data_IF_710548464530
#
_entry.id   IF_710548464530
#
_cell.length_a   1.000
_cell.length_b   1.000
_cell.length_c   1.000
_cell.angle_alpha   90.00
_cell.angle_beta   90.00
_cell.angle_gamma   90.00
#
_symmetry.space_group_name_H-M   'P 1'
#
loop_
_entity.id
_entity.type
_entity.pdbx_description
1 polymer ?
#
# COMPACT_ATOMS: atom_id res chain seq x y z
N UNK A 1 -13.25 15.85 -16.75
CA UNK A 1 -13.27 15.45 -15.92
C UNK A 1 -11.84 14.11 -15.69
N UNK A 2 -11.27 13.81 -15.26
CA UNK A 2 -10.51 12.35 -15.42
C UNK A 2 -10.69 11.81 -14.22
N UNK A 3 -11.72 10.56 -14.08
CA UNK A 3 -11.54 10.19 -12.84
C UNK A 3 -10.16 9.64 -12.40
N UNK A 4 -10.67 9.28 -11.05
CA UNK A 4 -9.05 8.69 -10.68
C UNK A 4 -9.73 7.41 -10.44
N UNK A 5 -8.67 6.50 -11.02
CA UNK A 5 -8.51 4.79 -11.10
C UNK A 5 -7.69 4.27 -10.62
N UNK A 6 -7.97 2.89 -10.55
CA UNK A 6 -7.19 2.51 -9.90
C UNK A 6 -6.08 2.31 -10.27
N UNK A 7 -5.41 2.87 -11.69
CA UNK A 7 -3.92 3.32 -12.17
C UNK A 7 -3.55 4.73 -11.63
N UNK A 8 -4.52 5.26 -11.46
CA UNK A 8 -4.09 6.75 -10.68
C UNK A 8 -3.22 6.12 -9.13
N UNK A 9 -3.99 5.71 -8.51
CA UNK A 9 -3.57 5.52 -7.21
C UNK A 9 -2.59 4.87 -6.93
N UNK A 10 -2.60 3.46 -7.70
CA UNK A 10 -1.35 2.66 -7.70
C UNK A 10 -0.22 3.48 -8.05
N UNK A 11 -0.13 4.33 -8.82
CA UNK A 11 1.06 5.27 -9.13
C UNK A 11 1.56 6.57 -8.27
N UNK A 12 0.68 6.50 -7.26
CA UNK A 12 0.70 7.32 -6.08
C UNK A 12 2.08 6.94 -5.57
N UNK A 13 2.95 8.11 -4.30
CA UNK A 13 4.05 7.53 -3.67
C UNK A 13 4.13 7.43 -2.26
N UNK A 14 3.37 6.11 -2.15
CA UNK A 14 2.26 5.86 -0.82
C UNK A 14 3.89 5.41 -0.17
N UNK A 15 3.91 6.01 1.01
CA UNK A 15 5.13 5.36 2.09
C UNK A 15 4.89 3.83 2.46
N UNK A 16 5.76 3.15 2.22
CA UNK A 16 5.65 1.80 2.63
C UNK A 16 6.75 1.19 4.11
N UNK A 17 6.75 0.91 5.29
CA UNK A 17 6.90 0.69 6.25
C UNK A 17 7.53 -0.51 5.92
N UNK A 18 8.37 -1.68 6.25
CA UNK A 18 9.17 -2.86 6.52
C UNK A 18 9.69 -2.98 8.00
N UNK A 19 9.49 -3.91 8.14
CA UNK A 19 9.99 -3.81 9.87
C UNK A 19 10.33 -5.53 9.75
N UNK A 20 11.37 -5.84 10.11
CA UNK A 20 12.09 -7.61 10.50
C UNK A 20 11.71 -7.91 11.52
N UNK A 21 10.88 -9.34 11.22
CA UNK A 21 10.80 -9.84 12.76
C UNK A 21 11.53 -10.57 13.24
N UNK A 22 11.64 -11.05 14.23
CA UNK A 22 12.72 -11.52 14.64
C UNK A 22 12.86 -13.09 14.16
N UNK A 23 11.97 -13.73 13.58
CA UNK A 23 11.71 -15.06 13.45
C UNK A 23 12.05 -15.07 11.95
N UNK A 24 12.69 -13.86 11.19
CA UNK A 24 13.15 -14.12 9.90
C UNK A 24 12.03 -13.27 8.53
N UNK A 25 10.83 -13.31 9.23
CA UNK A 25 9.47 -12.86 8.35
C UNK A 25 9.73 -11.12 8.16
N UNK A 26 9.41 -10.67 7.18
CA UNK A 26 9.32 -8.99 7.50
C UNK A 26 7.73 -8.36 7.06
N UNK A 27 7.63 -7.68 7.78
CA UNK A 27 6.59 -7.06 7.78
C UNK A 27 6.49 -6.07 7.10
N UNK A 28 5.33 -5.42 6.09
CA UNK A 28 5.10 -4.52 5.46
C UNK A 28 3.79 -3.41 5.68
N UNK A 29 4.09 -2.81 5.60
CA UNK A 29 2.37 -1.69 5.91
C UNK A 29 2.56 -0.35 5.06
N UNK A 30 0.84 -0.08 4.70
CA UNK A 30 0.92 1.12 4.04
C UNK A 30 0.23 2.32 4.80
N UNK A 31 0.89 3.03 5.85
CA UNK A 31 0.29 3.63 7.11
C UNK A 31 -1.14 4.19 6.52
N UNK A 32 -1.01 5.13 5.40
CA UNK A 32 -1.93 5.92 4.82
C UNK A 32 -2.86 5.20 4.61
N UNK A 33 -2.76 4.08 4.04
CA UNK A 33 -4.20 2.86 3.41
C UNK A 33 -4.70 2.24 5.16
N UNK A 34 -5.19 2.99 5.80
CA UNK A 34 -5.48 1.76 6.86
C UNK A 34 -5.82 -0.02 6.83
N UNK A 35 -5.08 -0.49 7.66
CA UNK A 35 -5.14 -1.77 7.79
C UNK A 35 -4.67 -2.44 6.27
N UNK A 36 -3.89 -1.76 5.53
CA UNK A 36 -2.85 -2.27 4.40
C UNK A 36 -2.13 -2.67 5.14
N UNK A 37 -1.59 -3.71 5.13
CA UNK A 37 -0.47 -4.57 5.51
C UNK A 37 -0.44 -6.00 5.43
N UNK A 38 1.06 -6.82 5.74
CA UNK A 38 1.09 -8.27 5.26
C UNK A 38 2.33 -8.24 5.74
N UNK A 39 2.79 -9.84 5.32
CA UNK A 39 4.14 -10.05 6.15
C UNK A 39 4.63 -11.13 4.74
N UNK A 40 5.81 -11.00 4.93
CA UNK A 40 6.76 -12.01 3.74
C UNK A 40 7.67 -12.79 4.71
N UNK A 41 8.13 -13.80 3.31
CA UNK A 41 9.60 -14.42 4.34
C UNK A 41 10.49 -14.02 4.36
N UNK A 42 10.85 -13.14 3.22
CA UNK A 42 11.85 -12.24 3.07
C UNK A 42 11.44 -10.62 2.83
N UNK A 43 12.26 -9.42 2.80
CA UNK A 43 11.74 -8.45 2.46
C UNK A 43 11.70 -8.23 0.73
N UNK A 44 11.70 -9.18 0.12
CA UNK A 44 11.03 -9.44 -1.18
C UNK A 44 9.98 -9.62 -1.54
N UNK A 45 9.87 -10.60 -0.66
CA UNK A 45 8.76 -11.22 -1.00
C UNK A 45 7.44 -10.38 0.08
N UNK A 46 7.73 -9.57 1.29
CA UNK A 46 6.90 -8.96 1.93
C UNK A 46 6.80 -7.60 0.62
N UNK A 47 7.86 -6.87 -0.11
CA UNK A 47 7.61 -6.18 -1.39
C UNK A 47 6.41 -6.53 -2.17
N UNK A 48 6.58 -7.99 -2.75
CA UNK A 48 5.67 -8.35 -4.08
C UNK A 48 3.77 -8.07 -2.97
N UNK A 49 3.99 -8.63 -1.68
CA UNK A 49 2.96 -9.40 -1.24
C UNK A 49 2.01 -7.75 -0.84
N UNK A 50 3.03 -6.71 -0.71
CA UNK A 50 2.24 -5.24 -0.01
C UNK A 50 1.53 -5.22 -1.14
N UNK A 51 2.89 -4.88 -2.31
CA UNK A 51 1.85 -4.39 -3.34
C UNK A 51 0.61 -4.67 -4.03
N UNK A 52 0.35 -5.93 -3.85
CA UNK A 52 -0.64 -6.87 -4.08
C UNK A 52 -1.65 -6.46 -2.79
N UNK A 53 -1.68 -6.16 -1.67
CA UNK A 53 -2.45 -5.74 -0.74
C UNK A 53 -2.59 -4.57 -0.75
N UNK A 54 -1.99 -3.74 -1.38
CA UNK A 54 -2.20 -2.24 -1.87
C UNK A 54 -3.30 -2.36 -2.86
N UNK A 55 -3.17 -2.69 -3.91
CA UNK A 55 -4.17 -3.06 -5.25
C UNK A 55 -5.49 -3.53 -4.40
N UNK A 56 -5.48 -4.47 -3.70
CA UNK A 56 -7.18 -5.05 -2.88
C UNK A 56 -7.23 -3.83 -2.78
N UNK A 57 -6.46 -3.47 -1.49
CA UNK A 57 -7.34 -2.41 -0.91
C UNK A 57 -7.75 -0.97 -1.38
N UNK A 58 -6.85 -0.51 -2.44
CA UNK A 58 -7.71 0.60 -3.19
C UNK A 58 -8.82 0.21 -4.05
N UNK A 59 -8.70 -1.07 -4.93
CA UNK A 59 -9.85 -1.63 -5.44
C UNK A 59 -11.56 -1.75 -5.08
N UNK A 60 -11.26 -2.00 -3.23
CA UNK A 60 -12.28 -2.17 -2.29
C UNK A 60 -12.73 -0.78 -2.63
N UNK A 61 -11.84 0.14 -2.06
CA UNK A 61 -12.65 1.44 -1.55
C UNK A 61 -12.79 2.30 -2.60
N UNK A 62 -12.88 1.77 -3.86
CA UNK A 62 -13.16 2.92 -5.30
C UNK A 62 -14.31 2.01 -5.66
N UNK A 63 -14.67 0.76 -5.49
CA UNK A 63 -15.96 -0.33 -5.07
C UNK A 63 -16.89 0.28 -4.47
N UNK A 64 -16.45 0.77 -3.05
CA UNK A 64 -17.42 1.37 -1.57
C UNK A 64 -17.07 2.68 -1.72
N UNK A 65 -16.78 3.48 -2.54
CA UNK A 65 -16.89 5.08 -2.81
C UNK A 65 -15.91 5.42 -1.37
N UNK A 66 -15.34 4.91 -0.45
CA UNK A 66 -14.57 4.97 0.35
C UNK A 66 -13.64 6.32 0.42
N UNK A 67 -13.31 7.28 0.99
CA UNK A 67 -12.02 8.39 0.65
C UNK A 67 -10.86 7.49 0.71
N UNK A 68 -10.11 7.82 0.00
CA UNK A 68 -8.76 7.28 -0.64
C UNK A 68 -7.89 8.68 -0.04
N UNK A 69 -7.64 8.36 0.84
CA UNK A 69 -5.68 9.42 1.47
C UNK A 69 -5.20 9.45 0.13
N UNK A 70 -4.47 10.61 -0.23
CA UNK A 70 -3.16 10.45 -1.34
C UNK A 70 -2.14 10.70 -0.33
N UNK A 71 -1.18 10.39 -1.00
CA UNK A 71 -0.01 10.92 -0.16
C UNK A 71 0.53 12.66 -0.25
N UNK A 72 1.33 13.44 0.24
CA UNK A 72 1.55 14.60 -0.71
C UNK A 72 2.81 14.58 -1.02
N UNK A 73 3.18 15.49 -2.39
CA UNK A 73 3.69 15.38 -2.82
C UNK A 73 5.24 15.63 -1.93
N UNK A 74 6.62 15.31 -2.12
CA UNK A 74 7.82 14.77 -1.57
C UNK A 74 8.27 16.81 -1.63
N UNK A 75 8.14 17.14 -1.35
CA UNK A 75 8.47 18.58 -1.48
C UNK A 75 10.61 18.70 -0.88
N UNK A 76 10.84 18.07 -0.56
CA UNK A 76 12.32 17.58 -0.27
C UNK A 76 13.67 18.56 -0.96
#
# INVERSE_FOLDING_TARGET
MPNKTLDYYMSLPYTIEFTPDIDGFWFAEIPMLEGCMTNGENWQDAFDMIQEAKQAWLMAALELNMPIPEPEPSMS
#
